data_IF_983296315558
#
_entry.id   IF_983296315558
#
_cell.length_a   1.000
_cell.length_b   1.000
_cell.length_c   1.000
_cell.angle_alpha   90.00
_cell.angle_beta   90.00
_cell.angle_gamma   90.00
#
_symmetry.space_group_name_H-M   'P 1'
#
loop_
_entity.id
_entity.type
_entity.pdbx_description
1 polymer ?
#
# COMPACT_ATOMS: atom_id res chain seq x y z
N UNK A 1 -3.07 -9.03 4.44
CA UNK A 1 -1.26 -8.26 4.18
C UNK A 1 -1.13 -7.07 4.70
N UNK A 2 0.11 -6.63 5.63
CA UNK A 2 0.03 -5.51 5.85
C UNK A 2 0.88 -4.65 5.04
N UNK A 3 0.69 -3.23 4.61
CA UNK A 3 1.93 -2.67 4.03
C UNK A 3 2.47 -1.26 4.93
N UNK A 4 3.36 -1.28 5.70
CA UNK A 4 4.22 -0.55 5.83
C UNK A 4 3.54 0.97 4.91
N UNK A 5 3.13 1.73 5.52
CA UNK A 5 3.20 2.69 4.50
C UNK A 5 4.10 3.83 4.87
N UNK A 6 5.20 4.05 4.23
CA UNK A 6 5.72 5.16 3.91
C UNK A 6 5.14 6.50 4.27
N UNK A 7 5.58 7.34 5.61
CA UNK A 7 5.00 8.58 6.12
C UNK A 7 4.52 9.25 5.32
N UNK A 8 5.71 9.72 4.06
CA UNK A 8 5.38 10.63 3.05
C UNK A 8 3.92 10.31 2.37
N UNK A 9 3.79 9.48 1.82
CA UNK A 9 2.77 8.95 1.02
C UNK A 9 1.48 9.43 1.41
N UNK A 10 0.88 9.38 2.89
CA UNK A 10 -0.56 9.47 2.98
C UNK A 10 -0.67 10.60 2.91
N UNK A 11 0.20 12.01 3.31
CA UNK A 11 -0.01 13.05 3.84
C UNK A 11 0.51 14.21 2.52
N UNK A 12 0.89 13.60 0.80
CA UNK A 12 1.12 13.69 -0.36
C UNK A 12 -0.27 13.65 -0.74
N UNK A 13 -0.65 12.17 -0.57
CA UNK A 13 -1.47 12.19 -1.34
C UNK A 13 -3.18 12.70 -1.22
N UNK A 14 -3.36 12.95 0.20
CA UNK A 14 -4.48 13.79 0.51
C UNK A 14 -4.50 15.30 0.55
N UNK A 15 -3.01 15.69 0.39
CA UNK A 15 -2.34 17.47 -0.42
C UNK A 15 -2.74 17.04 -1.88
N UNK A 16 -2.44 15.87 -2.78
CA UNK A 16 -2.53 16.00 -4.19
C UNK A 16 -4.06 16.04 -4.18
N UNK A 17 -4.71 15.20 -3.84
CA UNK A 17 -6.32 15.36 -3.46
C UNK A 17 -7.01 16.36 -2.98
N UNK A 18 -7.26 16.76 -2.34
CA UNK A 18 -7.46 18.50 -2.16
C UNK A 18 -6.96 19.23 -3.35
N UNK A 19 -6.26 19.37 -3.81
CA UNK A 19 -5.64 19.91 -4.91
C UNK A 19 -6.50 19.78 -6.04
N UNK A 20 -6.31 18.51 -6.28
CA UNK A 20 -7.08 18.00 -7.39
C UNK A 20 -8.69 18.21 -7.60
N UNK A 21 -9.88 18.48 -6.22
CA UNK A 21 -10.87 18.13 -5.93
C UNK A 21 -11.27 19.74 -6.40
N UNK A 22 -10.56 21.07 -5.52
CA UNK A 22 -10.06 22.60 -5.47
C UNK A 22 -10.08 22.77 -7.27
N UNK A 23 -9.35 22.16 -8.15
CA UNK A 23 -8.98 22.49 -9.76
C UNK A 23 -10.53 22.30 -10.22
N UNK A 24 -11.42 21.08 -10.09
CA UNK A 24 -12.57 20.45 -10.39
C UNK A 24 -13.50 21.43 -9.69
N UNK A 25 -13.55 22.05 -8.84
CA UNK A 25 -14.88 22.71 -8.37
C UNK A 25 -14.60 23.77 -8.73
N UNK A 26 -13.05 24.49 -8.78
CA UNK A 26 -12.88 25.73 -9.53
C UNK A 26 -13.78 25.96 -11.06
N UNK A 27 -13.61 25.00 -11.54
CA UNK A 27 -13.72 24.81 -13.11
C UNK A 27 -15.27 24.62 -13.42
N UNK A 28 -16.27 24.18 -12.69
CA UNK A 28 -16.93 24.27 -12.23
C UNK A 28 -17.88 25.51 -11.73
N UNK A 29 -17.36 26.19 -10.93
CA UNK A 29 -17.90 27.82 -10.48
C UNK A 29 -17.05 28.72 -11.68
N UNK A 30 -16.24 28.25 -12.71
CA UNK A 30 -16.18 29.02 -13.43
C UNK A 30 -16.78 28.75 -14.98
N UNK A 31 -17.59 28.09 -14.89
CA UNK A 31 -18.52 27.50 -16.38
C UNK A 31 -19.09 28.28 -15.43
N UNK A 32 -20.10 28.08 -14.38
CA UNK A 32 -21.54 28.92 -13.60
C UNK A 32 -21.29 30.44 -13.77
N UNK A 33 -19.84 30.82 -13.45
CA UNK A 33 -19.95 32.40 -13.72
C UNK A 33 -20.04 32.72 -15.62
N UNK A 34 -19.37 32.08 -16.41
CA UNK A 34 -19.29 32.07 -17.60
C UNK A 34 -20.83 32.33 -18.12
N UNK A 35 -21.31 31.14 -17.77
CA UNK A 35 -22.66 30.72 -18.33
C UNK A 35 -23.97 31.57 -18.24
N UNK A 36 -23.76 32.93 -16.49
CA UNK A 36 -24.50 33.88 -15.96
C UNK A 36 -23.86 34.82 -16.49
N UNK A 37 -22.64 34.75 -16.81
CA UNK A 37 -22.46 36.52 -17.74
C UNK A 37 -23.05 36.18 -18.90
N UNK A 38 -22.45 35.69 -19.50
CA UNK A 38 -23.30 35.26 -21.28
C UNK A 38 -24.64 35.31 -21.38
N UNK A 39 -25.51 34.71 -20.43
CA UNK A 39 -26.66 34.71 -20.42
C UNK A 39 -26.91 36.21 -20.29
N UNK A 40 -26.26 36.91 -18.96
CA UNK A 40 -26.99 38.62 -19.16
C UNK A 40 -26.77 39.32 -19.80
N UNK A 41 -24.94 39.00 -20.37
CA UNK A 41 -25.08 40.15 -21.77
C UNK A 41 -25.61 39.59 -22.86
N UNK A 42 -25.98 38.75 -23.72
CA UNK A 42 -26.82 38.23 -24.50
C UNK A 42 -28.25 38.60 -23.92
N UNK A 43 -28.91 38.79 -23.00
CA UNK A 43 -30.24 39.07 -22.74
C UNK A 43 -30.74 40.65 -23.44
N UNK A 44 -31.06 40.73 -24.31
CA UNK A 44 -31.95 42.14 -24.73
C UNK A 44 -33.29 42.14 -23.97
N UNK A 45 -33.77 41.71 -22.98
CA UNK A 45 -35.11 42.28 -22.65
C UNK A 45 -34.92 43.43 -21.67
N UNK A 46 -35.93 44.49 -21.43
CA UNK A 46 -36.33 45.43 -20.79
C UNK A 46 -36.13 45.19 -19.24
N UNK A 47 -35.56 44.35 -18.92
CA UNK A 47 -35.47 43.94 -17.17
C UNK A 47 -34.32 44.50 -16.75
N UNK A 48 -34.84 44.76 -14.68
CA UNK A 48 -33.61 45.26 -15.10
C UNK A 48 -32.48 44.82 -14.54
N UNK A 49 -30.83 45.16 -14.13
CA UNK A 49 -29.87 44.96 -13.98
C UNK A 49 -30.02 43.19 -13.24
N UNK A 50 -31.05 43.56 -11.98
CA UNK A 50 -30.93 42.52 -10.47
C UNK A 50 -31.59 41.42 -11.40
N UNK A 51 -32.45 41.81 -12.00
CA UNK A 51 -33.58 40.24 -12.63
C UNK A 51 -32.58 39.89 -13.60
N UNK A 52 -32.03 40.13 -14.43
CA UNK A 52 -31.20 39.37 -15.29
C UNK A 52 -30.18 38.75 -14.79
N UNK A 53 -29.48 39.20 -14.00
CA UNK A 53 -28.53 38.52 -12.83
C UNK A 53 -28.85 37.43 -12.11
N UNK A 54 -30.17 37.60 -12.00
CA UNK A 54 -31.19 36.49 -11.18
C UNK A 54 -31.22 35.64 -11.94
N UNK A 55 -32.09 35.97 -12.70
CA UNK A 55 -32.25 34.99 -14.04
C UNK A 55 -31.66 34.43 -14.57
N UNK A 56 -30.00 34.82 -15.28
CA UNK A 56 -29.11 34.49 -15.46
C UNK A 56 -28.33 33.13 -15.07
N UNK A 57 -28.19 33.58 -13.36
CA UNK A 57 -27.88 32.72 -12.07
C UNK A 57 -28.34 31.60 -12.32
N UNK A 58 -30.34 31.54 -12.00
CA UNK A 58 -30.89 30.77 -11.98
C UNK A 58 -30.93 29.23 -12.98
N UNK A 59 -30.90 30.29 -14.04
CA UNK A 59 -30.70 29.13 -15.70
C UNK A 59 -29.18 29.04 -16.02
N UNK A 60 -28.21 29.49 -15.34
CA UNK A 60 -26.87 28.84 -14.80
C UNK A 60 -27.27 27.59 -14.07
N UNK A 61 -27.70 27.54 -13.37
CA UNK A 61 -27.78 26.83 -12.42
C UNK A 61 -28.21 25.29 -12.74
N UNK A 62 -29.76 25.66 -13.33
CA UNK A 62 -30.21 24.76 -14.04
C UNK A 62 -29.49 24.45 -15.41
N UNK A 63 -28.53 24.60 -15.96
CA UNK A 63 -27.72 23.99 -16.86
C UNK A 63 -26.89 23.18 -16.42
N UNK A 64 -26.52 23.34 -15.01
CA UNK A 64 -25.66 22.16 -14.67
C UNK A 64 -26.62 21.09 -14.08
N UNK A 65 -27.96 21.45 -13.43
CA UNK A 65 -28.40 20.15 -13.44
C UNK A 65 -29.47 19.62 -14.17
N UNK A 66 -29.25 20.08 -15.56
CA UNK A 66 -30.34 19.92 -16.61
C UNK A 66 -31.33 19.44 -16.77
N UNK A 67 -32.28 20.13 -15.87
CA UNK A 67 -33.33 20.55 -15.16
C UNK A 67 -34.50 21.77 -16.03
N UNK A 68 -33.99 23.01 -17.16
CA UNK A 68 -33.93 24.56 -17.24
C UNK A 68 -35.03 23.98 -18.46
N UNK A 69 -36.46 24.96 -18.61
CA UNK A 69 -36.68 25.62 -19.62
C UNK A 69 -36.92 26.69 -20.13
N UNK A 70 -35.96 26.23 -21.52
CA UNK A 70 -35.00 27.79 -21.99
C UNK A 70 -35.85 27.55 -23.66
N UNK A 71 -37.10 27.84 -23.34
CA UNK A 71 -38.31 28.60 -24.58
C UNK A 71 -38.41 29.75 -24.56
N UNK A 72 -38.11 30.74 -23.64
CA UNK A 72 -38.24 31.83 -24.00
C UNK A 72 -36.88 32.65 -24.09
N UNK A 73 -35.77 31.86 -24.48
CA UNK A 73 -34.34 32.19 -24.90
C UNK A 73 -34.19 32.85 -26.60
N UNK A 74 -33.48 34.04 -26.47
CA UNK A 74 -33.63 34.16 -28.31
C UNK A 74 -32.51 33.59 -28.81
N UNK A 75 -32.51 33.51 -30.17
CA UNK A 75 -31.39 32.76 -31.03
C UNK A 75 -29.87 32.58 -30.61
N UNK A 76 -29.27 33.45 -29.99
CA UNK A 76 -28.03 33.67 -29.99
C UNK A 76 -28.07 33.04 -28.38
N UNK A 77 -28.76 33.23 -27.53
CA UNK A 77 -28.69 32.75 -25.97
C UNK A 77 -29.31 31.26 -26.48
N UNK A 78 -30.27 30.91 -27.22
CA UNK A 78 -30.06 29.16 -27.35
C UNK A 78 -28.62 28.21 -27.55
N UNK A 79 -28.06 29.64 -28.64
CA UNK A 79 -26.90 28.85 -29.27
C UNK A 79 -25.79 28.47 -27.97
N UNK A 80 -25.36 29.75 -27.49
CA UNK A 80 -24.73 30.11 -26.65
C UNK A 80 -24.63 28.69 -25.45
N UNK A 81 -26.19 28.83 -24.89
CA UNK A 81 -26.50 27.77 -24.46
C UNK A 81 -26.54 25.93 -24.47
N UNK A 82 -26.62 25.79 -26.01
CA UNK A 82 -26.30 24.59 -26.42
C UNK A 82 -24.41 24.26 -26.18
N UNK A 83 -23.74 25.46 -26.48
CA UNK A 83 -22.15 25.49 -26.17
C UNK A 83 -21.99 24.90 -24.76
N UNK A 84 -22.83 25.53 -24.11
CA UNK A 84 -22.34 25.55 -22.54
C UNK A 84 -22.88 24.55 -21.97
N UNK A 85 -24.18 23.65 -22.62
CA UNK A 85 -25.04 22.29 -22.14
C UNK A 85 -23.82 21.07 -22.64
N UNK A 86 -23.17 21.45 -23.67
CA UNK A 86 -22.12 20.26 -23.85
C UNK A 86 -20.95 20.83 -23.42
N UNK A 87 -20.51 21.80 -23.27
CA UNK A 87 -19.28 22.05 -21.71
C UNK A 87 -19.23 21.54 -20.81
N UNK A 88 -20.64 21.58 -20.35
CA UNK A 88 -21.28 21.10 -18.84
C UNK A 88 -20.83 19.22 -18.66
N UNK A 89 -21.69 18.47 -20.45
CA UNK A 89 -21.75 17.26 -19.87
C UNK A 89 -20.05 16.74 -20.48
N UNK A 90 -19.18 17.15 -20.75
CA UNK A 90 -17.57 17.03 -21.23
C UNK A 90 -17.13 17.42 -19.47
N UNK A 91 -16.93 18.53 -18.53
CA UNK A 91 -16.67 18.82 -17.45
C UNK A 91 -17.02 17.51 -16.55
N UNK A 92 -18.28 17.64 -16.42
CA UNK A 92 -19.06 16.88 -16.00
C UNK A 92 -18.59 15.20 -15.43
N UNK A 93 -18.70 14.67 -17.02
CA UNK A 93 -18.27 13.31 -17.13
C UNK A 93 -17.03 13.21 -16.69
N UNK A 94 -16.27 14.06 -17.22
CA UNK A 94 -14.59 14.10 -16.99
C UNK A 94 -14.69 14.35 -15.08
N UNK A 95 -15.30 15.13 -14.69
CA UNK A 95 -15.47 14.60 -12.87
C UNK A 95 -15.90 13.58 -12.43
N UNK A 96 -16.84 13.02 -12.53
CA UNK A 96 -17.62 11.74 -12.67
C UNK A 96 -16.63 10.97 -12.63
N UNK A 97 -16.02 10.69 -14.03
CA UNK A 97 -14.79 9.25 -14.16
C UNK A 97 -13.88 9.53 -12.98
N UNK A 98 -13.42 11.07 -12.93
CA UNK A 98 -12.32 10.98 -11.61
C UNK A 98 -12.80 10.62 -10.60
N UNK A 99 -14.03 10.53 -10.13
CA UNK A 99 -14.35 10.41 -8.50
C UNK A 99 -14.76 8.88 -8.26
N UNK A 100 -14.99 8.40 -9.81
CA UNK A 100 -15.17 6.91 -9.86
C UNK A 100 -14.31 5.98 -9.93
N UNK A 101 -13.20 6.66 -10.25
CA UNK A 101 -11.59 6.39 -10.28
C UNK A 101 -10.90 6.37 -8.77
N UNK A 102 -11.36 7.32 -8.07
CA UNK A 102 -10.90 7.64 -6.82
C UNK A 102 -11.92 6.72 -5.53
N UNK A 103 -13.09 5.85 -5.61
CA UNK A 103 -14.03 5.39 -5.46
C UNK A 103 -13.86 3.78 -5.79
N UNK A 104 -13.24 3.25 -6.74
CA UNK A 104 -12.94 2.42 -7.06
C UNK A 104 -11.69 1.85 -7.02
N UNK A 105 -10.79 2.80 -6.16
CA UNK A 105 -9.83 2.38 -5.65
C UNK A 105 -9.33 1.25 -5.12
N UNK A 106 -8.33 0.25 -5.26
CA UNK A 106 -8.27 -0.43 -4.72
C UNK A 106 -7.27 0.08 -3.15
N UNK A 107 -7.37 1.55 -3.17
CA UNK A 107 -6.77 2.18 -2.06
C UNK A 107 -7.83 1.99 -0.85
N UNK A 108 -9.07 2.07 -0.76
CA UNK A 108 -10.16 2.01 0.40
C UNK A 108 -10.08 0.47 0.77
N UNK A 109 -10.21 -0.63 0.12
CA UNK A 109 -10.04 -1.93 0.68
C UNK A 109 -8.62 -2.21 1.28
N UNK A 110 -7.69 -1.99 0.83
CA UNK A 110 -6.53 -1.54 0.98
C UNK A 110 -6.16 -1.02 2.48
N UNK A 111 -6.62 0.12 2.76
CA UNK A 111 -6.87 0.98 3.65
C UNK A 111 -7.27 0.32 4.74
N UNK A 112 -8.49 -0.68 4.71
CA UNK A 112 -9.20 -1.13 5.51
C UNK A 112 -8.67 -2.81 5.85
N UNK A 113 -8.17 -3.19 4.82
CA UNK A 113 -7.60 -4.60 5.44
C UNK A 113 -5.91 -3.87 6.26
N UNK A 114 -5.58 -2.83 6.09
CA UNK A 114 -4.08 -2.52 6.33
C UNK A 114 -4.29 -2.18 8.57
N UNK A 115 -5.96 -1.42 8.05
CA UNK A 115 -5.89 -1.73 9.51
C UNK A 115 -6.67 -2.90 10.40
N UNK A 116 -7.59 -3.46 9.46
CA UNK A 116 -7.50 -4.65 10.26
C UNK A 116 -6.00 -5.44 11.08
N UNK A 117 -5.59 -5.37 9.85
CA UNK A 117 -4.38 -6.42 10.13
C UNK A 117 -3.16 -5.50 10.90
N UNK A 118 -3.26 -4.61 10.82
CA UNK A 118 -2.74 -3.80 12.20
C UNK A 118 -3.02 -3.79 14.03
N UNK A 119 -4.81 -4.14 13.81
CA UNK A 119 -4.52 -4.60 14.65
C UNK A 119 -4.33 -6.11 15.54
N UNK A 120 -4.33 -6.81 14.40
CA UNK A 120 -4.19 -7.87 14.41
C UNK A 120 -2.73 -8.27 15.22
N UNK A 121 -1.83 -7.45 14.35
CA UNK A 121 -0.66 -7.13 14.87
C UNK A 121 -0.15 -6.76 16.30
N UNK A 122 -0.66 -5.80 16.52
CA UNK A 122 -1.07 -4.82 18.02
C UNK A 122 -1.36 -5.86 18.77
N UNK A 123 -1.79 -7.28 18.72
CA UNK A 123 -2.35 -8.16 19.73
C UNK A 123 -1.71 -9.33 19.17
N UNK A 124 -0.02 -9.42 18.29
CA UNK A 124 0.33 -10.37 18.26
C UNK A 124 1.65 -10.24 19.48
N UNK A 125 1.57 -11.89 20.17
CA UNK A 125 2.73 -12.12 21.34
C UNK A 125 2.85 -13.26 21.29
N UNK A 126 4.47 -13.43 21.48
CA UNK A 126 5.00 -15.12 21.65
C UNK A 126 4.62 -15.56 19.70
N UNK A 127 5.12 -15.03 18.98
CA UNK A 127 5.15 -14.74 17.52
C UNK A 127 6.51 -15.29 17.29
N UNK A 128 6.38 -15.79 15.79
CA UNK A 128 7.81 -16.13 15.21
C UNK A 128 8.05 -15.20 13.56
N UNK A 129 9.19 -14.15 13.97
CA UNK A 129 9.45 -13.37 12.65
C UNK A 129 10.22 -14.03 11.42
N UNK A 130 9.81 -14.32 10.77
CA UNK A 130 10.42 -14.91 9.52
C UNK A 130 10.64 -13.51 8.19
N UNK A 131 11.83 -13.16 8.25
CA UNK A 131 11.95 -12.61 6.94
C UNK A 131 12.56 -13.02 5.39
N UNK A 132 11.87 -12.53 4.24
CA UNK A 132 12.15 -12.96 3.96
C UNK A 132 11.73 -14.30 3.00
N UNK A 133 11.00 -14.33 2.09
CA UNK A 133 9.93 -15.28 1.79
C UNK A 133 10.48 -16.22 0.43
N UNK A 134 11.68 -16.37 0.09
CA UNK A 134 12.45 -17.22 -0.95
C UNK A 134 12.26 -18.27 -0.72
N UNK A 135 12.90 -19.37 -1.38
CA UNK A 135 12.90 -21.25 -1.36
C UNK A 135 13.25 -21.26 0.63
N UNK A 136 13.78 -21.01 1.06
CA UNK A 136 14.27 -21.30 2.61
C UNK A 136 12.93 -20.77 3.44
N UNK A 137 13.24 -19.36 3.29
CA UNK A 137 11.82 -18.27 3.72
C UNK A 137 10.96 -19.46 3.96
N UNK A 138 10.22 -19.79 2.94
CA UNK A 138 8.97 -20.24 2.83
C UNK A 138 8.76 -21.58 3.57
N UNK A 139 9.91 -22.40 3.13
CA UNK A 139 10.38 -23.80 3.93
C UNK A 139 10.25 -23.72 5.54
N UNK A 140 10.70 -22.92 6.11
CA UNK A 140 10.99 -22.27 7.37
C UNK A 140 9.44 -22.23 7.84
N UNK A 141 8.93 -20.87 6.88
CA UNK A 141 7.42 -20.22 7.31
C UNK A 141 6.36 -21.24 7.68
N UNK A 142 6.11 -22.20 6.66
CA UNK A 142 5.75 -23.68 5.96
C UNK A 142 5.96 -24.76 7.72
N UNK A 143 7.00 -24.99 8.42
CA UNK A 143 6.89 -25.89 8.57
C UNK A 143 7.10 -25.51 10.67
N UNK A 144 7.07 -23.96 10.56
CA UNK A 144 7.09 -23.86 11.97
C UNK A 144 5.56 -23.41 12.09
N UNK A 145 4.01 -23.12 11.02
CA UNK A 145 3.16 -23.01 10.80
C UNK A 145 2.90 -24.64 11.43
N UNK A 146 3.08 -25.65 10.68
CA UNK A 146 2.66 -27.01 10.95
C UNK A 146 2.96 -27.35 12.06
N UNK A 147 3.75 -26.75 12.88
CA UNK A 147 4.38 -27.00 14.19
C UNK A 147 3.35 -26.29 15.11
N UNK A 148 2.19 -25.85 14.50
CA UNK A 148 1.71 -24.61 15.55
C UNK A 148 2.09 -23.36 15.75
N UNK A 149 3.34 -22.84 15.64
CA UNK A 149 3.55 -21.26 15.59
C UNK A 149 2.69 -20.37 14.87
N UNK A 150 2.74 -19.18 15.74
CA UNK A 150 2.20 -18.14 15.10
C UNK A 150 3.51 -17.60 14.18
N UNK A 151 3.45 -17.32 12.84
CA UNK A 151 4.09 -16.92 11.98
C UNK A 151 3.97 -15.40 11.56
N UNK A 152 5.07 -14.86 11.89
CA UNK A 152 4.57 -12.90 10.26
C UNK A 152 5.78 -13.40 9.93
N UNK A 153 5.38 -12.95 8.61
CA UNK A 153 6.24 -12.81 7.40
C UNK A 153 6.67 -11.36 6.87
N UNK A 154 8.02 -11.32 6.68
CA UNK A 154 8.23 -9.74 6.26
C UNK A 154 9.11 -9.87 4.91
N UNK A 155 8.99 -9.18 4.28
CA UNK A 155 9.43 -9.03 2.88
C UNK A 155 9.22 -7.94 2.51
N UNK A 156 10.24 -7.40 1.29
CA UNK A 156 10.47 -6.59 0.48
C UNK A 156 9.80 -6.25 -0.89
N UNK A 157 9.18 -7.29 -1.05
CA UNK A 157 8.73 -7.60 -2.41
C UNK A 157 7.58 -8.21 -2.66
N UNK A 158 6.13 -7.22 -3.17
CA UNK A 158 5.04 -7.66 -3.89
C UNK A 158 4.73 -9.13 -4.18
N UNK A 159 5.79 -9.72 -4.86
CA UNK A 159 5.51 -10.81 -5.28
C UNK A 159 5.52 -12.01 -4.29
N UNK A 160 6.65 -11.86 -3.39
CA UNK A 160 6.12 -12.66 -2.12
C UNK A 160 5.48 -12.71 -1.08
N UNK A 161 5.65 -11.23 -1.04
CA UNK A 161 3.91 -10.88 0.19
C UNK A 161 2.52 -12.00 -0.67
N UNK A 162 2.52 -11.65 -1.94
CA UNK A 162 1.13 -12.58 -2.52
C UNK A 162 1.84 -14.18 -2.12
N UNK A 163 2.46 -14.91 -2.22
CA UNK A 163 2.91 -15.63 -1.96
C UNK A 163 2.84 -16.38 -0.70
N UNK A 164 3.16 -15.82 0.39
CA UNK A 164 3.21 -15.80 1.66
C UNK A 164 1.37 -15.81 2.24
N UNK A 165 1.25 -14.36 1.40
CA UNK A 165 -0.35 -14.52 2.04
C UNK A 165 -0.93 -15.99 1.19
N UNK A 166 -1.10 -16.35 0.43
CA UNK A 166 -2.00 -17.24 -0.10
C UNK A 166 -1.16 -18.82 0.47
N UNK A 167 0.20 -18.87 0.94
CA UNK A 167 0.39 -20.24 2.10
C UNK A 167 -0.62 -19.78 2.90
N UNK A 168 -1.33 -18.51 3.67
CA UNK A 168 -1.92 -18.08 4.64
C UNK A 168 -1.43 -17.65 6.30
N UNK A 169 0.02 -17.31 5.74
CA UNK A 169 0.76 -16.25 6.44
C UNK A 169 0.17 -15.08 6.73
N UNK A 170 0.36 -14.40 8.22
CA UNK A 170 0.35 -13.14 8.32
C UNK A 170 1.42 -12.36 7.71
N UNK A 171 1.34 -11.46 6.71
CA UNK A 171 2.50 -10.90 6.16
C UNK A 171 2.35 -9.36 6.08
N UNK A 172 3.89 -8.39 6.59
CA UNK A 172 4.37 -7.62 6.50
C UNK A 172 4.97 -6.97 5.50
N UNK A 173 4.65 -5.97 4.31
CA UNK A 173 5.36 -5.80 3.37
C UNK A 173 5.78 -4.19 3.64
N UNK A 174 7.34 -4.22 3.56
CA UNK A 174 8.13 -3.01 3.59
C UNK A 174 9.30 -3.26 2.55
N UNK A 175 9.20 -1.78 2.59
CA UNK A 175 11.17 -1.39 1.89
C UNK A 175 11.92 -1.40 2.23
N UNK A 176 12.79 -2.53 1.76
CA UNK A 176 14.64 -2.99 2.31
C UNK A 176 15.37 -1.85 2.95
N UNK A 177 14.97 -0.19 2.14
CA UNK A 177 15.54 0.55 2.53
C UNK A 177 15.49 1.19 3.72
N UNK A 178 14.42 0.56 4.77
CA UNK A 178 13.47 0.64 5.87
C UNK A 178 13.35 -0.04 7.06
N UNK A 179 14.45 -1.21 7.13
CA UNK A 179 14.34 -2.15 7.90
C UNK A 179 13.88 -1.80 9.78
N UNK A 180 13.95 -0.42 9.53
CA UNK A 180 14.25 -0.23 10.93
C UNK A 180 12.72 -0.10 11.59
N UNK A 181 11.82 0.54 10.81
CA UNK A 181 10.55 0.59 10.56
C UNK A 181 9.71 -0.75 10.67
N UNK A 182 9.84 -1.38 9.42
CA UNK A 182 9.65 -2.70 9.27
C UNK A 182 9.53 -3.49 10.60
N UNK A 183 10.84 -3.80 11.41
CA UNK A 183 11.18 -4.34 12.44
C UNK A 183 9.95 -4.22 13.93
N UNK A 184 10.14 -2.95 13.55
CA UNK A 184 9.68 -2.64 14.98
C UNK A 184 7.97 -2.97 14.51
N UNK A 185 7.41 -2.57 13.24
CA UNK A 185 6.15 -2.98 13.06
C UNK A 185 5.68 -4.52 12.99
N UNK A 186 7.17 -5.53 13.02
CA UNK A 186 6.67 -6.90 13.40
C UNK A 186 6.87 -7.10 14.73
N UNK A 187 6.28 -6.10 15.99
CA UNK A 187 6.25 -6.22 17.06
C UNK A 187 7.62 -7.33 17.96
N UNK A 188 8.86 -7.19 17.21
CA UNK A 188 10.12 -8.06 17.45
C UNK A 188 10.29 -7.89 19.30
N UNK A 189 9.90 -6.54 20.31
CA UNK A 189 9.58 -6.76 21.72
C UNK A 189 8.55 -7.56 22.25
N UNK A 190 7.65 -8.07 21.80
CA UNK A 190 6.52 -9.33 21.70
C UNK A 190 6.85 -10.77 21.47
N UNK A 191 8.16 -10.16 19.86
CA UNK A 191 8.10 -11.85 19.37
C UNK A 191 9.04 -13.28 20.60
N UNK A 192 9.27 -14.27 20.02
CA UNK A 192 9.57 -15.39 20.76
C UNK A 192 10.60 -15.96 19.81
N UNK A 193 11.09 -15.43 18.57
CA UNK A 193 12.30 -15.46 17.90
C UNK A 193 12.19 -14.88 16.37
N UNK A 194 13.33 -14.85 15.92
CA UNK A 194 13.23 -14.19 14.49
C UNK A 194 14.19 -15.05 13.62
N UNK A 195 14.10 -15.74 12.80
CA UNK A 195 14.54 -16.33 11.33
C UNK A 195 14.99 -15.06 10.45
N UNK A 196 16.11 -14.80 10.11
CA UNK A 196 16.66 -14.37 9.06
C UNK A 196 16.81 -15.17 7.58
N UNK A 197 16.28 -15.32 6.20
CA UNK A 197 16.40 -16.03 5.51
C UNK A 197 16.60 -15.05 3.88
N UNK A 198 16.74 -14.32 3.95
CA UNK A 198 17.32 -13.35 2.74
C UNK A 198 18.44 -13.43 2.26
N UNK A 199 18.11 -13.23 0.63
CA UNK A 199 19.10 -14.31 -0.24
C UNK A 199 21.01 -13.27 0.08
N UNK A 200 20.89 -11.77 0.63
CA UNK A 200 21.88 -11.22 0.96
C UNK A 200 22.60 -11.06 2.26
N UNK A 201 24.09 -11.71 2.31
CA UNK A 201 24.35 -11.87 3.74
C UNK A 201 24.52 -10.76 4.48
N UNK A 202 24.61 -9.75 3.95
CA UNK A 202 24.73 -8.10 4.29
C UNK A 202 23.44 -7.80 4.51
N UNK A 203 22.38 -7.86 4.21
CA UNK A 203 20.86 -7.58 4.93
C UNK A 203 21.04 -8.80 6.18
N UNK A 204 21.05 -9.58 6.14
CA UNK A 204 21.26 -10.64 7.21
C UNK A 204 21.59 -10.31 8.73
N UNK A 205 23.01 -9.52 8.08
CA UNK A 205 24.03 -9.26 9.29
C UNK A 205 23.24 -7.77 9.70
N UNK A 206 22.87 -7.02 8.78
CA UNK A 206 21.92 -5.49 9.41
C UNK A 206 20.84 -5.77 9.99
N UNK A 207 19.90 -6.76 9.36
CA UNK A 207 18.88 -7.22 10.33
C UNK A 207 18.84 -7.99 11.46
N UNK A 208 19.78 -8.48 11.63
CA UNK A 208 20.40 -9.21 12.71
C UNK A 208 20.61 -8.19 13.81
N UNK A 209 21.89 -7.10 13.55
CA UNK A 209 22.54 -6.22 14.47
C UNK A 209 20.72 -5.64 14.82
N UNK A 210 19.61 -5.16 13.95
CA UNK A 210 18.86 -4.10 14.13
C UNK A 210 18.01 -4.49 15.24
N UNK A 211 18.08 -5.95 14.78
CA UNK A 211 16.70 -6.91 15.65
C UNK A 211 17.21 -7.26 17.59
N UNK A 212 18.78 -7.28 17.31
CA UNK A 212 18.86 -7.32 19.00
C UNK A 212 19.73 -6.17 19.56
N UNK A 213 19.33 -4.89 19.01
CA UNK A 213 19.55 -3.54 19.41
C UNK A 213 17.68 -3.60 19.55
N UNK A 214 16.81 -3.91 19.13
CA UNK A 214 15.32 -3.55 19.22
C UNK A 214 15.11 -4.28 20.40
N UNK A 215 15.55 -6.00 20.46
CA UNK A 215 15.53 -6.69 21.75
C UNK A 215 16.27 -7.82 21.89
N UNK A 216 17.22 -7.41 23.30
CA UNK A 216 18.53 -8.14 23.00
C UNK A 216 18.52 -9.58 23.66
N UNK A 217 17.29 -10.13 23.96
CA UNK A 217 16.89 -11.09 24.33
C UNK A 217 15.99 -12.12 23.23
N UNK A 218 16.13 -11.39 22.17
CA UNK A 218 15.19 -12.24 21.41
C UNK A 218 16.26 -13.29 20.67
N UNK A 219 15.47 -14.58 20.26
CA UNK A 219 16.05 -15.45 19.12
C UNK A 219 16.49 -15.17 18.08
N UNK A 220 17.75 -15.06 18.00
CA UNK A 220 17.83 -14.92 16.57
C UNK A 220 18.57 -16.01 15.91
N UNK A 221 17.90 -16.86 14.41
CA UNK A 221 18.28 -17.54 13.77
C UNK A 221 18.89 -16.81 12.25
N UNK A 222 20.02 -17.36 11.79
CA UNK A 222 20.53 -17.03 10.32
C UNK A 222 21.04 -17.89 9.67
N UNK A 223 21.15 -18.34 8.19
CA UNK A 223 22.10 -18.60 8.06
C UNK A 223 23.38 -18.03 7.85
N UNK A 224 24.92 -18.65 7.71
CA UNK A 224 25.66 -18.37 7.81
C UNK A 224 26.54 -19.11 6.45
N UNK A 225 27.62 -18.26 5.76
CA UNK A 225 28.32 -18.98 4.46
C UNK A 225 29.59 -19.28 4.98
N UNK A 226 30.16 -19.23 6.05
CA UNK A 226 31.35 -19.62 6.53
C UNK A 226 31.67 -18.96 7.99
N UNK A 227 32.94 -20.15 8.33
CA UNK A 227 32.99 -19.56 9.78
C UNK A 227 33.05 -18.06 10.23
N UNK A 228 33.52 -17.18 9.25
CA UNK A 228 33.88 -15.68 9.03
C UNK A 228 32.89 -15.39 9.35
N UNK A 229 31.62 -15.30 8.80
CA UNK A 229 30.39 -14.40 8.37
C UNK A 229 29.85 -14.85 10.02
N UNK A 230 29.89 -16.38 10.30
CA UNK A 230 29.47 -17.02 11.50
C UNK A 230 29.56 -16.11 12.76
N UNK A 231 31.37 -15.98 12.88
CA UNK A 231 31.27 -14.86 14.05
C UNK A 231 31.10 -13.66 13.37
N UNK A 232 30.54 -12.73 12.86
CA UNK A 232 30.21 -11.47 12.72
C UNK A 232 28.89 -11.76 13.13
N UNK A 233 27.71 -12.78 12.59
CA UNK A 233 26.64 -12.75 12.60
C UNK A 233 26.33 -13.29 14.31
N UNK A 234 26.97 -14.06 15.10
CA UNK A 234 26.84 -13.82 16.37
C UNK A 234 27.36 -12.93 17.20
N UNK A 235 28.46 -11.81 16.85
CA UNK A 235 28.57 -10.74 17.07
C UNK A 235 28.01 -9.83 17.29
N UNK A 236 27.04 -9.78 15.65
CA UNK A 236 25.91 -8.97 15.85
C UNK A 236 24.72 -9.35 16.78
N UNK A 237 24.71 -10.70 17.62
CA UNK A 237 23.57 -10.82 18.34
C UNK A 237 22.63 -12.00 17.98
N UNK A 238 23.35 -12.92 16.99
CA UNK A 238 22.44 -13.70 16.35
C UNK A 238 22.73 -14.98 17.56
N UNK A 239 21.78 -15.60 18.13
CA UNK A 239 21.80 -16.85 18.93
C UNK A 239 22.23 -17.72 17.98
N UNK A 240 21.84 -18.33 17.40
CA UNK A 240 22.29 -19.23 16.65
C UNK A 240 22.78 -19.16 14.79
N UNK A 241 23.81 -19.38 14.71
CA UNK A 241 24.23 -18.84 12.69
C UNK A 241 24.21 -20.85 12.60
N UNK A 242 23.16 -21.16 11.29
CA UNK A 242 23.37 -21.60 10.41
C UNK A 242 24.03 -22.02 9.56
N UNK A 243 25.47 -23.13 9.06
CA UNK A 243 25.83 -22.82 7.83
C UNK A 243 25.30 -24.17 7.02
N UNK A 244 24.87 -23.57 6.11
CA UNK A 244 24.39 -24.87 5.07
C UNK A 244 24.87 -26.10 4.35
N UNK A 245 26.27 -25.55 4.04
CA UNK A 245 26.95 -26.56 3.17
C UNK A 245 27.05 -27.74 4.37
N UNK A 246 27.62 -27.14 5.98
CA UNK A 246 27.97 -28.07 7.04
C UNK A 246 27.37 -29.71 7.11
N UNK A 247 25.87 -28.35 7.31
CA UNK A 247 24.73 -29.95 7.40
C UNK A 247 24.64 -30.45 6.38
N UNK A 248 24.01 -30.20 4.98
CA UNK A 248 24.58 -30.77 3.77
C UNK A 248 25.42 -31.80 3.77
N UNK A 249 26.74 -31.44 3.84
CA UNK A 249 27.87 -32.57 3.90
C UNK A 249 28.14 -33.93 5.05
N UNK A 250 27.33 -33.40 6.32
CA UNK A 250 27.34 -34.04 7.13
C UNK A 250 26.14 -35.07 6.69
N UNK A 251 25.03 -34.90 6.17
CA UNK A 251 23.95 -35.47 6.09
C UNK A 251 24.23 -36.58 4.72
N UNK A 252 24.94 -35.95 3.44
CA UNK A 252 25.22 -36.90 2.48
C UNK A 252 26.75 -37.92 2.95
N UNK A 253 27.29 -37.45 4.21
CA UNK A 253 28.26 -38.46 4.19
C UNK A 253 27.50 -39.35 5.07
N UNK A 254 26.03 -38.96 6.14
CA UNK A 254 25.93 -40.31 6.72
C UNK A 254 24.88 -41.14 6.28
N UNK A 255 24.49 -40.80 4.87
CA UNK A 255 23.75 -41.20 4.17
C UNK A 255 24.46 -42.31 3.20
N UNK A 256 25.35 -42.01 2.51
CA UNK A 256 26.48 -43.08 2.38
C UNK A 256 26.98 -43.99 3.14
N UNK A 257 27.54 -43.26 4.28
CA UNK A 257 28.14 -44.47 4.94
C UNK A 257 27.22 -45.54 5.18
N UNK A 258 25.86 -45.00 5.63
CA UNK A 258 24.58 -46.19 6.05
C UNK A 258 24.63 -47.05 4.71
N UNK A 259 24.36 -46.79 3.60
CA UNK A 259 25.01 -47.37 1.91
C UNK A 259 25.51 -48.36 1.90
N UNK A 260 27.14 -47.83 2.38
CA UNK A 260 27.96 -49.00 2.20
C UNK A 260 28.53 -49.84 3.25
N UNK A 261 27.65 -49.82 4.43
CA UNK A 261 27.37 -50.76 5.35
C UNK A 261 26.45 -51.74 5.17
N UNK A 262 25.38 -51.00 4.26
CA UNK A 262 24.06 -52.25 3.98
C UNK A 262 24.30 -53.23 2.68
N UNK A 263 25.43 -52.53 1.78
CA UNK A 263 25.69 -53.51 0.89
C UNK A 263 26.99 -54.36 1.03
N UNK A 264 26.32 -55.40 1.19
CA UNK A 264 27.75 -56.79 1.31
C UNK A 264 28.62 -57.15 0.56
#
# INVERSE_FOLDING_TARGET
MYRVAEPRLGVVRIREWRRRAHHTIGLLVLLLVVATTGLVVLDRSPASFFDKVFTGLWDGVNLVTTVGDFSEFNQFQKVFMLLAMFATLVIGGFAVSRLTGMLSGDDVMAYRENRIMERKLDHLARHVVVVGFHTLGELVANRLSAAGQTVLVLVGDQDQANRAADCGHMVVLGSPDVFDDVLRHARLDTARALVVTTPDSNNNLAITLLAHTLNATLAIVVPGENPLRKGLLESAGASAVIIADDIVADALVGKLTTQLETTP
#
